data_IF_297932671066
#
_entry.id   IF_297932671066
#
_cell.length_a   1.000
_cell.length_b   1.000
_cell.length_c   1.000
_cell.angle_alpha   90.00
_cell.angle_beta   90.00
_cell.angle_gamma   90.00
#
_symmetry.space_group_name_H-M   'P 1'
#
loop_
_entity.id
_entity.type
_entity.pdbx_description
1 polymer ?
#
# COMPACT_ATOMS: atom_id res chain seq x y z
N UNK A 1 -39.39 22.56 -52.40
CA UNK A 1 -38.79 23.22 -50.95
C UNK A 1 -38.46 22.12 -49.88
N UNK A 2 -37.40 21.63 -49.88
CA UNK A 2 -36.92 20.88 -48.51
C UNK A 2 -36.36 21.64 -47.84
N UNK A 3 -37.10 21.55 -46.34
CA UNK A 3 -36.24 22.00 -45.27
C UNK A 3 -35.05 21.36 -44.53
N UNK A 4 -34.20 22.06 -44.46
CA UNK A 4 -33.07 21.15 -43.88
C UNK A 4 -33.43 20.87 -42.24
N UNK A 5 -33.25 20.01 -41.88
CA UNK A 5 -33.47 20.25 -39.83
C UNK A 5 -32.01 19.77 -39.35
N UNK A 6 -31.46 20.85 -38.85
CA UNK A 6 -30.28 20.93 -38.46
C UNK A 6 -30.64 19.91 -36.74
N UNK A 7 -29.97 19.07 -36.67
CA UNK A 7 -29.49 18.28 -35.25
C UNK A 7 -28.35 18.86 -35.11
N UNK A 8 -29.32 19.67 -33.66
CA UNK A 8 -28.55 20.31 -32.63
C UNK A 8 -27.11 19.42 -31.68
N UNK A 9 -26.23 18.94 -31.83
CA UNK A 9 -25.38 18.70 -31.32
C UNK A 9 -24.64 18.97 -29.82
N UNK A 10 -25.43 17.80 -28.94
CA UNK A 10 -25.58 18.06 -27.22
C UNK A 10 -24.76 17.05 -26.17
N UNK A 11 -23.55 17.24 -27.41
CA UNK A 11 -22.17 16.80 -26.68
C UNK A 11 -20.80 17.63 -25.61
N UNK A 12 -21.47 18.66 -25.71
CA UNK A 12 -20.79 19.55 -25.18
C UNK A 12 -20.94 19.81 -23.38
N UNK A 13 -21.36 19.09 -22.55
CA UNK A 13 -21.76 19.20 -21.17
C UNK A 13 -20.90 18.34 -20.40
N UNK A 14 -20.58 17.10 -20.90
CA UNK A 14 -19.81 16.49 -19.89
C UNK A 14 -18.03 16.80 -19.67
N UNK A 15 -17.72 17.50 -20.91
CA UNK A 15 -16.30 17.59 -21.16
C UNK A 15 -15.59 18.63 -20.26
N UNK A 16 -16.71 19.83 -20.01
CA UNK A 16 -16.70 20.92 -19.45
C UNK A 16 -16.30 20.88 -18.15
N UNK A 17 -17.43 20.28 -17.31
CA UNK A 17 -17.02 19.84 -15.75
C UNK A 17 -15.75 19.08 -15.32
N UNK A 18 -15.06 18.33 -16.11
CA UNK A 18 -13.83 17.80 -16.06
C UNK A 18 -12.75 18.56 -16.24
N UNK A 19 -12.92 19.47 -16.60
CA UNK A 19 -11.56 20.73 -16.81
C UNK A 19 -11.47 21.86 -15.08
N UNK A 20 -12.61 21.18 -14.34
CA UNK A 20 -12.25 22.64 -13.18
C UNK A 20 -11.81 21.61 -12.23
N UNK A 21 -11.30 20.33 -12.16
CA UNK A 21 -10.37 19.49 -11.42
C UNK A 21 -9.62 18.09 -11.79
N UNK A 22 -9.15 18.63 -13.14
CA UNK A 22 -8.08 17.10 -13.92
C UNK A 22 -7.28 16.47 -12.53
N UNK A 23 -7.39 15.16 -13.26
CA UNK A 23 -6.61 14.06 -12.42
C UNK A 23 -4.75 14.30 -12.17
N UNK A 24 -4.60 15.96 -12.92
CA UNK A 24 -3.38 16.14 -12.40
C UNK A 24 -3.22 17.00 -11.72
N UNK A 25 -4.37 17.07 -10.94
CA UNK A 25 -4.28 18.61 -10.06
C UNK A 25 -5.23 17.90 -8.66
N UNK A 26 -5.36 16.46 -8.79
CA UNK A 26 -5.78 15.48 -7.76
C UNK A 26 -5.04 14.92 -7.21
N UNK A 27 -4.53 15.55 -5.95
CA UNK A 27 -3.65 14.69 -4.97
C UNK A 27 -4.04 12.95 -4.90
N UNK A 28 -4.81 13.03 -4.61
CA UNK A 28 -5.44 11.15 -4.67
C UNK A 28 -4.72 11.17 -5.89
N UNK A 29 -5.49 11.42 -6.78
CA UNK A 29 -4.43 10.24 -8.13
C UNK A 29 -3.49 10.63 -8.31
N UNK A 30 -2.52 11.42 -7.77
CA UNK A 30 -1.00 12.21 -7.92
C UNK A 30 -0.28 10.57 -6.81
N UNK A 31 -1.51 10.69 -5.99
CA UNK A 31 -0.81 9.77 -4.37
C UNK A 31 -1.17 8.31 -5.26
N UNK A 32 -2.05 7.93 -5.50
CA UNK A 32 -2.22 6.76 -6.27
C UNK A 32 -1.37 6.30 -7.81
N UNK A 33 -1.27 7.31 -8.32
CA UNK A 33 -0.59 6.99 -9.53
C UNK A 33 1.33 6.53 -9.09
N UNK A 34 1.43 7.64 -7.86
CA UNK A 34 2.79 6.72 -7.07
C UNK A 34 2.93 5.92 -6.62
N UNK A 35 1.95 5.79 -5.64
CA UNK A 35 1.41 4.28 -5.33
C UNK A 35 1.78 3.08 -6.29
N UNK A 36 1.39 3.13 -7.56
CA UNK A 36 1.09 2.24 -8.25
C UNK A 36 2.52 2.34 -9.38
N UNK A 37 3.34 3.02 -9.34
CA UNK A 37 4.66 2.85 -9.78
C UNK A 37 5.71 2.17 -8.60
N UNK A 38 5.75 2.38 -7.67
CA UNK A 38 6.54 1.71 -6.25
C UNK A 38 5.85 0.34 -6.59
N UNK A 39 4.43 0.11 -6.08
CA UNK A 39 3.84 -0.99 -6.40
C UNK A 39 4.70 -2.53 -7.97
N UNK A 40 4.64 -1.89 -8.24
CA UNK A 40 5.00 -2.22 -9.76
C UNK A 40 6.67 -2.78 -9.40
N UNK A 41 7.21 -1.93 -9.16
CA UNK A 41 8.81 -1.99 -9.00
C UNK A 41 9.61 -2.81 -7.89
N UNK A 42 8.50 -2.52 -6.56
CA UNK A 42 8.65 -3.37 -5.93
C UNK A 42 8.13 -4.57 -5.83
N UNK A 43 6.95 -5.20 -6.30
CA UNK A 43 6.45 -6.60 -6.70
C UNK A 43 7.52 -6.80 -7.80
N UNK A 44 8.60 -6.56 -8.61
CA UNK A 44 9.34 -7.07 -9.54
C UNK A 44 10.53 -7.17 -8.40
N UNK A 45 11.04 -6.92 -7.83
CA UNK A 45 12.18 -6.67 -7.23
C UNK A 45 12.39 -8.05 -5.68
N UNK A 46 10.89 -8.18 -5.36
CA UNK A 46 10.98 -8.91 -4.14
C UNK A 46 10.67 -10.54 -4.43
N UNK A 47 9.83 -10.67 -5.78
CA UNK A 47 9.57 -11.67 -6.11
C UNK A 47 10.80 -13.28 -6.46
N UNK A 48 11.92 -12.84 -6.81
CA UNK A 48 13.03 -13.25 -6.74
C UNK A 48 13.34 -14.11 -5.62
N UNK A 49 12.69 -13.81 -4.41
CA UNK A 49 12.69 -13.58 -2.92
C UNK A 49 11.47 -14.59 -2.54
N UNK A 50 10.80 -15.28 -3.54
CA UNK A 50 9.57 -15.70 -3.14
C UNK A 50 8.44 -15.04 -2.61
N UNK A 51 8.32 -14.05 -2.41
CA UNK A 51 7.63 -12.85 -1.36
C UNK A 51 6.90 -12.30 -2.35
N UNK A 52 5.24 -12.28 -2.17
CA UNK A 52 4.43 -11.49 -3.16
C UNK A 52 4.32 -10.48 -2.71
N UNK A 53 3.53 -9.11 -3.56
CA UNK A 53 3.74 -8.01 -2.90
C UNK A 53 2.24 -7.78 -1.48
N UNK A 54 1.52 -8.65 -1.65
CA UNK A 54 0.32 -8.81 -0.73
C UNK A 54 1.36 -9.20 0.77
N UNK A 55 2.09 -9.73 0.56
CA UNK A 55 3.01 -10.37 2.01
C UNK A 55 3.94 -9.33 2.87
N UNK A 56 4.46 -8.22 1.70
CA UNK A 56 5.41 -7.30 1.81
C UNK A 56 4.97 -6.69 3.01
N UNK A 57 3.67 -5.80 3.17
CA UNK A 57 3.00 -5.06 4.06
C UNK A 57 3.28 -5.90 5.73
N UNK A 58 2.49 -6.89 5.63
CA UNK A 58 3.05 -7.95 6.90
C UNK A 58 4.45 -8.16 7.42
N UNK A 59 4.78 -8.36 6.53
CA UNK A 59 6.69 -8.92 6.55
C UNK A 59 7.21 -7.37 7.21
N UNK A 60 6.47 -6.31 6.64
CA UNK A 60 7.01 -4.97 7.22
C UNK A 60 6.91 -4.78 8.52
N UNK A 61 5.35 -4.42 9.02
CA UNK A 61 4.89 -4.85 10.44
C UNK A 61 5.58 -5.78 11.01
N UNK A 62 5.73 -6.83 10.93
CA UNK A 62 6.29 -7.90 11.67
C UNK A 62 7.85 -7.90 12.14
N UNK A 63 8.39 -7.46 10.85
CA UNK A 63 9.95 -7.06 11.15
C UNK A 63 10.29 -6.35 12.20
N UNK A 64 9.34 -5.24 12.68
CA UNK A 64 9.62 -3.91 13.51
C UNK A 64 8.77 -4.87 14.52
N UNK A 65 7.81 -4.87 15.01
CA UNK A 65 7.56 -5.64 15.90
C UNK A 65 6.51 -6.93 15.41
N UNK A 66 7.40 -8.21 16.14
CA UNK A 66 6.76 -9.65 15.97
C UNK A 66 5.97 -9.65 17.04
N UNK A 67 4.91 -11.27 17.07
CA UNK A 67 4.16 -11.32 18.09
C UNK A 67 2.90 -10.80 18.23
N UNK A 68 2.79 -10.17 16.99
CA UNK A 68 1.19 -9.43 17.03
C UNK A 68 0.09 -10.33 17.33
N UNK A 69 -0.93 -10.01 17.60
CA UNK A 69 -2.32 -10.76 17.48
C UNK A 69 -2.70 -10.27 15.87
N UNK A 70 -3.99 -11.31 14.85
CA UNK A 70 -3.98 -11.09 14.02
C UNK A 70 -4.87 -9.85 13.76
N UNK A 71 -5.41 -9.33 14.75
CA UNK A 71 -6.56 -7.95 14.90
C UNK A 71 -5.26 -6.74 14.83
N UNK A 72 -4.62 -6.91 15.73
CA UNK A 72 -3.78 -5.65 15.73
C UNK A 72 -2.83 -5.53 14.26
N UNK A 73 -1.97 -6.75 13.91
CA UNK A 73 -1.32 -6.78 12.80
C UNK A 73 -2.37 -6.62 11.20
N UNK A 74 -3.90 -7.00 11.32
CA UNK A 74 -4.90 -6.11 10.61
C UNK A 74 -4.84 -4.56 10.09
N UNK A 75 -5.13 -4.08 11.84
CA UNK A 75 -4.64 -2.73 11.78
C UNK A 75 -3.93 -2.01 11.24
N UNK A 76 -2.62 -2.32 12.12
CA UNK A 76 -1.35 -1.56 11.60
C UNK A 76 -0.93 -2.19 9.91
N UNK A 77 -1.39 -2.87 9.29
CA UNK A 77 -1.19 -3.06 7.41
C UNK A 77 -2.26 -2.70 7.09
N UNK A 78 -3.28 -1.96 7.67
CA UNK A 78 -4.86 -0.97 7.07
C UNK A 78 -5.31 -2.45 6.08
N UNK A 79 -5.53 -3.47 6.69
CA UNK A 79 -6.52 -4.02 5.72
C UNK A 79 -7.10 -4.74 6.90
N UNK A 80 -8.51 -5.17 6.28
CA UNK A 80 -9.72 -5.46 7.06
C UNK A 80 -9.31 -6.98 7.17
N UNK A 81 -9.91 -7.63 8.62
CA UNK A 81 -9.25 -9.05 9.07
C UNK A 81 -9.89 -9.87 8.32
N UNK A 82 -11.10 -10.13 7.63
CA UNK A 82 -10.77 -11.62 6.68
C UNK A 82 -9.84 -11.40 5.68
N UNK A 83 -9.47 -10.28 4.75
CA UNK A 83 -8.15 -10.21 4.03
C UNK A 83 -6.69 -10.60 4.73
N UNK A 84 -6.82 -9.96 6.10
CA UNK A 84 -5.65 -10.55 6.43
C UNK A 84 -5.77 -12.06 7.36
N UNK A 85 -6.72 -12.59 7.60
CA UNK A 85 -6.94 -14.16 7.57
C UNK A 85 -6.24 -14.56 5.94
N UNK A 86 -6.88 -14.11 5.10
CA UNK A 86 -6.42 -14.92 3.80
C UNK A 86 -4.75 -14.89 3.13
N UNK A 87 -4.73 -13.80 3.84
CA UNK A 87 -3.09 -13.60 3.79
C UNK A 87 -2.10 -14.38 4.38
N UNK A 88 -2.33 -14.27 6.31
CA UNK A 88 -2.07 -14.82 6.90
C UNK A 88 -1.85 -16.20 6.46
N UNK A 89 -2.64 -17.34 5.70
CA UNK A 89 -2.94 -18.53 5.58
C UNK A 89 -1.81 -18.55 4.40
N UNK A 90 -1.75 -17.62 3.17
CA UNK A 90 -0.74 -18.01 2.38
C UNK A 90 0.78 -17.63 2.79
N UNK A 91 0.95 -16.67 3.74
CA UNK A 91 2.22 -16.67 4.65
C UNK A 91 2.81 -17.95 5.69
N UNK A 92 1.70 -18.78 5.74
CA UNK A 92 1.62 -19.72 6.66
C UNK A 92 2.44 -20.97 5.85
N UNK A 93 1.42 -21.02 4.93
CA UNK A 93 1.57 -22.09 3.29
C UNK A 93 2.98 -22.02 3.10
N UNK A 94 3.74 -20.46 2.92
CA UNK A 94 4.78 -20.03 2.23
C UNK A 94 6.01 -20.58 2.86
N UNK A 95 5.76 -20.62 4.74
CA UNK A 95 6.81 -20.59 5.65
C UNK A 95 7.61 -19.31 5.78
N UNK A 96 6.63 -18.33 5.89
CA UNK A 96 7.46 -16.91 6.61
C UNK A 96 6.66 -17.16 7.96
N UNK A 97 5.45 -16.99 7.98
CA UNK A 97 4.87 -17.45 9.47
C UNK A 97 4.74 -18.30 10.44
N UNK A 98 4.18 -17.96 11.64
CA UNK A 98 3.63 -19.04 12.29
C UNK A 98 2.60 -18.68 12.96
N UNK A 99 1.41 -19.42 13.34
CA UNK A 99 0.41 -18.59 14.28
C UNK A 99 0.68 -19.68 15.54
N UNK A 100 0.80 -18.81 16.93
CA UNK A 100 0.98 -19.92 18.35
C UNK A 100 -0.06 -19.44 18.51
N UNK A 101 -0.69 -19.91 19.19
CA UNK A 101 -1.78 -19.55 20.77
C UNK A 101 -1.60 -19.01 21.82
N UNK A 102 -2.06 -18.03 21.86
CA UNK A 102 -1.55 -17.66 23.48
C UNK A 102 -1.66 -17.88 24.61
N UNK A 103 -0.63 -18.48 25.72
CA UNK A 103 -0.62 -19.47 26.90
C UNK A 103 -1.85 -19.05 27.84
N UNK A 104 -2.33 -17.61 27.82
CA UNK A 104 -3.25 -16.84 28.72
C UNK A 104 -4.58 -16.90 28.09
N UNK A 105 -4.76 -17.04 26.57
CA UNK A 105 -6.13 -17.29 25.93
C UNK A 105 -5.92 -17.54 24.85
N UNK A 106 -6.77 -18.64 24.68
CA UNK A 106 -6.73 -20.00 24.05
C UNK A 106 -7.13 -19.41 22.53
N UNK A 107 -8.36 -17.99 22.55
CA UNK A 107 -8.51 -17.22 21.70
C UNK A 107 -8.25 -16.80 20.72
N UNK A 108 -6.88 -16.26 21.11
CA UNK A 108 -5.88 -15.03 20.91
C UNK A 108 -4.96 -15.88 20.01
N UNK A 109 -4.40 -16.25 18.66
CA UNK A 109 -3.14 -16.33 18.61
C UNK A 109 -2.67 -15.31 17.88
N UNK A 110 -1.06 -15.56 18.36
CA UNK A 110 -0.42 -14.62 17.44
C UNK A 110 0.55 -15.01 16.74
N UNK A 111 0.91 -14.23 15.65
CA UNK A 111 1.34 -13.91 14.40
C UNK A 111 3.20 -14.06 14.64
N UNK A 112 3.79 -14.73 14.16
CA UNK A 112 5.43 -15.04 14.28
C UNK A 112 6.25 -15.13 13.22
N UNK A 113 6.92 -14.50 13.22
CA UNK A 113 8.27 -14.61 11.88
C UNK A 113 9.15 -15.96 12.33
N UNK A 114 8.57 -16.84 10.89
CA UNK A 114 9.54 -17.92 10.89
C UNK A 114 11.38 -17.02 10.92
N UNK A 115 12.21 -18.41 10.71
CA UNK A 115 13.84 -18.02 10.75
C UNK A 115 14.40 -17.38 9.16
N UNK A 116 13.52 -18.11 8.30
CA UNK A 116 13.19 -18.11 7.04
C UNK A 116 12.87 -16.41 6.95
N UNK A 117 11.82 -15.68 7.28
CA UNK A 117 11.38 -14.40 6.94
C UNK A 117 11.96 -13.83 7.75
N UNK A 118 12.73 -14.08 9.23
CA UNK A 118 14.00 -13.28 9.85
C UNK A 118 14.73 -12.57 8.69
N UNK A 119 15.20 -14.08 8.17
CA UNK A 119 16.64 -13.60 7.16
C UNK A 119 16.18 -12.88 6.16
N UNK A 120 15.10 -12.82 5.15
CA UNK A 120 14.39 -12.23 4.58
C UNK A 120 14.48 -10.73 4.71
N UNK A 121 14.73 -10.59 5.91
CA UNK A 121 14.37 -8.80 6.00
C UNK A 121 15.84 -8.27 5.76
N UNK A 122 17.17 -8.82 6.13
CA UNK A 122 18.26 -8.15 5.58
C UNK A 122 17.92 -8.31 3.98
N UNK A 123 17.82 -8.53 3.53
CA UNK A 123 17.86 -8.62 1.65
C UNK A 123 16.98 -8.43 1.21
N UNK A 124 15.66 -7.92 2.06
CA UNK A 124 14.61 -6.67 1.14
C UNK A 124 14.66 -5.66 1.80
N UNK A 125 15.05 -5.30 3.20
CA UNK A 125 14.94 -4.11 3.41
C UNK A 125 16.27 -2.87 1.92
N UNK A 126 17.05 -3.60 1.72
CA UNK A 126 18.07 -2.61 1.11
C UNK A 126 17.69 -3.00 -0.04
N UNK A 127 16.47 -4.17 -1.18
CA UNK A 127 15.84 -3.64 -2.37
C UNK A 127 14.60 -2.45 -1.84
N UNK A 128 14.04 -2.27 -0.59
CA UNK A 128 12.89 -1.19 -0.80
C UNK A 128 13.75 0.22 -0.30
N UNK A 129 14.68 0.13 -0.02
CA UNK A 129 15.53 1.57 0.27
C UNK A 129 16.20 2.11 -1.22
N UNK A 130 16.50 1.10 -1.79
CA UNK A 130 16.84 1.25 -3.56
C UNK A 130 15.83 2.43 -4.24
N UNK A 131 14.57 1.05 -3.92
CA UNK A 131 13.84 2.17 -4.79
C UNK A 131 13.41 3.34 -4.64
N UNK A 132 13.09 3.60 -3.21
CA UNK A 132 13.01 4.81 -2.50
C UNK A 132 14.18 5.80 -2.82
N UNK A 133 15.40 5.47 -2.86
CA UNK A 133 16.27 6.30 -3.61
C UNK A 133 16.30 6.58 -4.99
N UNK A 134 15.82 5.55 -6.13
CA UNK A 134 15.65 5.45 -7.21
C UNK A 134 14.56 6.56 -7.20
N UNK A 135 13.53 6.66 -6.58
CA UNK A 135 12.35 7.29 -7.12
C UNK A 135 12.75 8.80 -6.44
N UNK A 136 13.56 9.18 -5.42
CA UNK A 136 13.89 10.24 -5.01
C UNK A 136 15.07 10.70 -6.27
N UNK A 137 15.29 10.14 -6.86
CA UNK A 137 16.66 10.89 -8.07
C UNK A 137 16.11 11.83 -8.89
N UNK A 138 17.28 13.14 -8.53
CA UNK A 138 17.09 14.20 -9.09
C UNK A 138 16.62 15.36 -7.98
N UNK A 139 15.83 14.75 -7.66
CA UNK A 139 14.67 15.50 -6.14
C UNK A 139 16.16 16.04 -4.85
N UNK A 140 15.88 17.67 -4.75
CA UNK A 140 16.27 17.90 -3.72
C UNK A 140 16.01 17.04 -2.27
N UNK A 141 17.11 17.28 -1.31
CA UNK A 141 17.13 16.31 0.14
C UNK A 141 15.55 16.70 0.82
N UNK A 142 15.52 18.66 0.84
CA UNK A 142 14.44 19.30 1.26
C UNK A 142 13.03 19.01 0.74
N UNK A 143 13.22 19.13 -0.25
CA UNK A 143 11.38 19.09 -0.65
C UNK A 143 11.32 17.26 -1.06
N UNK A 144 11.95 16.49 -0.37
CA UNK A 144 11.70 14.97 0.24
C UNK A 144 11.57 15.01 1.05
N UNK A 145 12.28 15.55 2.21
CA UNK A 145 11.65 15.71 3.83
C UNK A 145 10.11 16.24 3.57
N UNK A 146 10.23 17.79 2.84
CA UNK A 146 8.60 18.49 2.98
C UNK A 146 7.95 17.30 1.98
N UNK A 147 7.85 16.70 1.50
CA UNK A 147 6.76 15.66 0.91
C UNK A 147 6.37 14.53 1.97
N UNK A 148 7.28 13.99 2.58
CA UNK A 148 7.10 12.96 3.50
C UNK A 148 6.50 13.58 4.88
N UNK A 149 6.49 14.47 5.05
CA UNK A 149 5.62 15.49 5.87
C UNK A 149 4.36 15.79 6.02
N UNK A 150 4.34 16.25 4.24
CA UNK A 150 2.82 16.27 4.05
C UNK A 150 1.53 15.69 3.51
N UNK A 151 2.59 14.29 2.83
CA UNK A 151 1.83 12.80 2.96
C UNK A 151 1.57 12.83 4.21
N UNK A 152 2.31 12.71 5.59
CA UNK A 152 1.60 12.12 7.01
C UNK A 152 0.98 12.91 7.14
N UNK A 153 0.61 14.29 7.04
CA UNK A 153 -0.49 15.26 7.60
C UNK A 153 -1.68 14.86 6.88
N UNK A 154 -1.66 14.68 5.40
CA UNK A 154 -2.50 14.38 4.42
C UNK A 154 -3.78 12.90 4.98
N UNK A 155 -2.73 12.15 5.36
CA UNK A 155 -2.90 11.11 5.45
C UNK A 155 -3.62 10.97 7.06
N UNK A 156 -3.37 11.91 8.13
CA UNK A 156 -3.96 11.76 9.57
C UNK A 156 -4.94 12.33 9.31
N UNK A 157 -5.59 13.90 8.58
CA UNK A 157 -6.36 14.76 8.22
C UNK A 157 -7.21 13.63 7.80
N UNK A 158 -7.13 12.98 6.87
CA UNK A 158 -8.19 12.00 5.91
C UNK A 158 -8.70 10.82 7.53
N UNK A 159 -7.67 10.37 8.12
CA UNK A 159 -7.56 9.09 9.14
C UNK A 159 -8.46 9.83 10.22
N UNK A 160 -8.58 11.41 10.81
CA UNK A 160 -9.54 12.04 11.32
C UNK A 160 -10.94 12.17 11.13
N UNK A 161 -11.07 12.18 10.00
CA UNK A 161 -12.19 11.77 9.28
C UNK A 161 -12.84 11.17 9.27
N UNK A 162 -12.94 9.36 9.33
CA UNK A 162 -13.08 8.49 9.81
C UNK A 162 -13.91 8.61 11.04
N UNK A 163 -14.23 9.22 11.85
CA UNK A 163 -14.54 9.09 13.32
C UNK A 163 -16.05 9.91 12.64
#
# INVERSE_FOLDING_TARGET
MATRRTARNTNGGASARNAEFPPSQSDGYLVRDAHRAFQHLLEKRIAPFGVKRGQWYFLRVLWDEDGLSQRELSARVGMMEPTTVIALRTMEEAGLVRRVRSPDDKRRAQVWLTAKAKRLRDKLLPVARTITEQAGEGIRRDQLLVFRDTISRMTANLDGLKK
#
